data_IF_119603955231
#
_entry.id   IF_119603955231
#
_cell.length_a   1.000
_cell.length_b   1.000
_cell.length_c   1.000
_cell.angle_alpha   90.00
_cell.angle_beta   90.00
_cell.angle_gamma   90.00
#
_symmetry.space_group_name_H-M   'P 1'
#
loop_
_entity.id
_entity.type
_entity.pdbx_description
1 polymer ?
#
# COMPACT_ATOMS: atom_id res chain seq x y z
N UNK A 1 -28.06 -13.73 -4.51
CA UNK A 1 -26.59 -14.09 -4.81
C UNK A 1 -25.71 -13.16 -5.96
N UNK A 2 -26.37 -12.12 -6.43
CA UNK A 2 -25.91 -10.73 -6.89
C UNK A 2 -25.54 -9.81 -5.68
N UNK A 3 -26.55 -9.67 -4.45
CA UNK A 3 -26.07 -8.75 -3.68
C UNK A 3 -25.31 -9.39 -2.60
N UNK A 4 -24.98 -10.65 -2.48
CA UNK A 4 -24.02 -11.27 -1.92
C UNK A 4 -22.25 -10.57 -2.51
N UNK A 5 -22.25 -10.66 -3.53
CA UNK A 5 -21.50 -10.89 -4.31
C UNK A 5 -21.01 -9.26 -4.46
N UNK A 6 -22.10 -8.39 -4.44
CA UNK A 6 -21.71 -7.09 -4.89
C UNK A 6 -21.22 -6.91 -3.40
N UNK A 7 -21.88 -7.01 -2.29
CA UNK A 7 -21.33 -7.01 -0.67
C UNK A 7 -19.44 -7.39 -0.67
N UNK A 8 -19.35 -8.72 -1.22
CA UNK A 8 -17.48 -9.02 -0.96
C UNK A 8 -16.93 -8.42 -1.78
N UNK A 9 -16.99 -7.87 -3.14
CA UNK A 9 -16.56 -7.39 -3.97
C UNK A 9 -16.20 -5.74 -3.09
N UNK A 10 -17.03 -5.46 -2.79
CA UNK A 10 -16.92 -3.73 -2.11
C UNK A 10 -15.78 -3.98 -0.87
N UNK A 11 -15.96 -5.31 -0.38
CA UNK A 11 -14.98 -5.19 0.79
C UNK A 11 -13.73 -5.79 0.35
N UNK A 12 -13.92 -6.20 -0.57
CA UNK A 12 -11.94 -6.61 -1.28
C UNK A 12 -11.55 -4.76 -1.46
N UNK A 13 -12.62 -4.63 -2.38
CA UNK A 13 -12.34 -3.09 -3.03
C UNK A 13 -11.62 -2.19 -1.84
N UNK A 14 -12.19 -2.31 -0.53
CA UNK A 14 -12.07 -1.63 0.27
C UNK A 14 -10.87 -1.69 1.35
N UNK A 15 -10.91 -3.14 1.15
CA UNK A 15 -9.44 -3.52 1.81
C UNK A 15 -8.18 -3.42 0.65
N UNK A 16 -8.37 -3.42 -0.03
CA UNK A 16 -7.04 -3.02 -1.60
C UNK A 16 -7.00 -1.80 -1.04
N UNK A 17 -8.00 -0.47 -1.26
CA UNK A 17 -7.37 0.68 -0.92
C UNK A 17 -6.61 1.04 0.56
N UNK A 18 -7.72 0.45 1.65
CA UNK A 18 -6.88 0.59 3.05
C UNK A 18 -5.11 -0.03 2.96
N UNK A 19 -4.84 -0.84 2.01
CA UNK A 19 -3.87 -1.57 2.54
C UNK A 19 -3.46 -1.14 1.74
N UNK A 20 -3.31 -0.57 0.57
CA UNK A 20 -2.17 0.41 -0.62
C UNK A 20 -2.24 1.75 0.57
N UNK A 21 -3.28 2.62 0.55
CA UNK A 21 -2.80 3.81 1.58
C UNK A 21 -1.72 3.09 2.61
N UNK A 22 -2.10 2.45 3.77
CA UNK A 22 -1.34 2.29 4.81
C UNK A 22 0.19 1.77 4.18
N UNK A 23 0.37 0.86 3.49
CA UNK A 23 1.72 -0.18 2.52
C UNK A 23 2.23 1.18 2.67
N UNK A 24 1.85 2.31 1.80
CA UNK A 24 3.07 3.22 1.34
C UNK A 24 2.59 4.54 2.44
N UNK A 25 1.78 4.60 3.15
CA UNK A 25 2.15 5.74 4.23
C UNK A 25 3.02 5.16 5.43
N UNK A 26 2.97 3.76 5.47
CA UNK A 26 4.86 3.16 6.65
C UNK A 26 5.71 3.03 5.74
N UNK A 27 6.12 2.94 4.63
CA UNK A 27 6.91 2.66 3.72
C UNK A 27 7.26 3.67 3.26
N UNK A 28 7.11 5.07 2.96
CA UNK A 28 7.44 6.25 1.82
C UNK A 28 7.61 7.33 3.40
N UNK A 29 6.67 7.55 3.80
CA UNK A 29 5.91 9.02 5.43
C UNK A 29 7.46 9.03 6.12
N UNK A 30 7.59 10.11 6.00
CA UNK A 30 8.90 10.52 6.88
C UNK A 30 8.55 9.95 8.55
N UNK A 31 7.72 10.07 8.67
CA UNK A 31 7.19 9.95 10.10
C UNK A 31 7.23 8.65 10.41
N UNK A 32 7.55 7.60 9.34
CA UNK A 32 8.16 5.79 9.88
C UNK A 32 9.47 5.63 9.62
N UNK A 33 10.15 6.65 9.11
CA UNK A 33 11.89 6.92 8.54
C UNK A 33 12.42 6.03 10.18
N UNK A 34 12.31 6.46 11.16
CA UNK A 34 12.68 5.71 12.02
C UNK A 34 12.42 4.55 13.15
N UNK A 35 11.24 4.51 12.61
CA UNK A 35 10.55 2.86 12.60
C UNK A 35 10.93 2.26 11.65
N UNK A 36 11.57 2.13 10.36
CA UNK A 36 11.93 1.58 9.16
C UNK A 36 13.61 0.95 9.33
N UNK A 37 14.01 2.67 10.16
CA UNK A 37 15.67 2.09 10.40
C UNK A 37 15.65 1.39 11.73
N UNK A 38 14.81 1.18 13.02
CA UNK A 38 14.83 0.58 14.04
C UNK A 38 14.54 -1.02 13.89
N UNK A 39 13.50 -1.49 12.69
CA UNK A 39 13.43 -2.69 12.35
C UNK A 39 14.26 -3.39 11.32
N UNK A 40 14.72 -2.30 10.51
CA UNK A 40 16.52 -2.94 9.35
C UNK A 40 16.71 -3.42 10.61
N UNK A 41 17.77 -2.46 11.85
CA UNK A 41 18.42 -2.72 12.54
C UNK A 41 18.28 -3.96 13.41
N UNK A 42 17.08 -4.66 13.39
CA UNK A 42 16.53 -5.57 14.65
C UNK A 42 17.02 -6.83 13.75
N UNK A 43 16.38 -6.88 12.55
CA UNK A 43 16.35 -8.26 11.95
C UNK A 43 16.19 -7.47 10.06
N UNK A 44 17.30 -7.85 9.16
CA UNK A 44 16.93 -7.70 7.85
C UNK A 44 16.04 -7.73 7.28
N UNK A 45 15.48 -9.13 7.55
CA UNK A 45 14.14 -9.47 6.75
C UNK A 45 12.41 -8.32 7.21
N UNK A 46 12.71 -8.20 8.17
CA UNK A 46 11.75 -7.69 9.18
C UNK A 46 11.92 -5.84 8.38
N UNK A 47 13.02 -5.47 8.55
CA UNK A 47 13.43 -4.15 7.74
C UNK A 47 13.37 -4.50 6.43
N UNK A 48 13.70 -5.71 5.60
CA UNK A 48 12.72 -5.45 4.26
C UNK A 48 11.60 -5.35 4.33
N UNK A 49 10.59 -5.87 4.96
CA UNK A 49 9.51 -5.97 5.13
C UNK A 49 8.28 -4.16 5.12
N UNK A 50 9.35 -3.56 6.11
CA UNK A 50 8.93 -1.97 6.48
C UNK A 50 9.27 -1.41 5.42
N UNK A 51 10.23 -1.54 4.41
CA UNK A 51 10.42 -0.76 3.12
C UNK A 51 9.94 -1.05 2.07
N UNK A 52 9.41 -2.35 1.91
CA UNK A 52 8.76 -2.19 0.28
C UNK A 52 7.54 -2.25 0.51
N UNK A 53 6.37 -1.62 -0.14
CA UNK A 53 4.93 -1.09 0.17
C UNK A 53 4.44 -2.42 -0.69
N UNK A 54 5.09 -3.03 -1.44
CA UNK A 54 4.76 -4.53 -2.23
C UNK A 54 4.37 -6.00 -0.86
N UNK A 55 5.58 -5.65 -0.20
CA UNK A 55 5.70 -6.60 0.62
C UNK A 55 4.53 -6.80 1.80
N UNK A 56 4.69 -5.21 2.40
CA UNK A 56 3.79 -4.65 3.44
C UNK A 56 2.95 -5.15 3.31
N UNK A 57 2.11 -4.83 1.69
CA UNK A 57 0.89 -4.87 1.05
C UNK A 57 0.22 -6.81 1.44
N UNK A 58 0.81 -7.46 1.11
CA UNK A 58 0.71 -8.75 1.29
C UNK A 58 0.10 -9.35 2.66
N UNK A 59 0.65 -8.68 3.98
CA UNK A 59 -0.31 -8.51 5.35
C UNK A 59 -1.00 -7.65 5.41
N UNK A 60 -1.10 -6.77 5.46
CA UNK A 60 -1.95 -6.27 5.19
C UNK A 60 -3.22 -6.19 4.61
N UNK A 61 -3.25 -6.83 3.81
CA UNK A 61 -4.28 -7.72 3.01
C UNK A 61 -4.77 -9.05 3.73
N UNK A 62 -4.02 -9.56 4.11
CA UNK A 62 -4.31 -10.97 4.58
C UNK A 62 -5.33 -10.37 6.08
N UNK A 63 -4.02 -9.34 6.76
CA UNK A 63 -4.96 -8.87 8.08
C UNK A 63 -6.33 -8.61 7.73
N UNK A 64 -6.92 -8.06 6.63
CA UNK A 64 -7.97 -7.21 6.15
C UNK A 64 -8.62 -8.42 6.00
N UNK A 65 -8.12 -9.30 5.03
CA UNK A 65 -9.41 -10.64 5.02
C UNK A 65 -9.69 -11.40 6.02
N UNK A 66 -8.68 -11.78 6.61
CA UNK A 66 -8.73 -12.29 8.23
C UNK A 66 -9.58 -11.75 9.35
N UNK A 67 -10.39 -10.63 9.17
CA UNK A 67 -10.98 -9.83 9.88
C UNK A 67 -12.76 -9.72 9.32
N UNK A 68 -12.65 -9.63 7.86
CA UNK A 68 -13.77 -9.46 6.86
C UNK A 68 -14.40 -10.42 6.45
N UNK A 69 -13.58 -11.35 5.90
CA UNK A 69 -13.59 -12.82 5.53
C UNK A 69 -14.07 -12.87 4.23
N UNK A 70 -13.98 -11.87 3.56
CA UNK A 70 -14.71 -12.00 1.92
C UNK A 70 -14.74 -13.53 1.28
N UNK A 71 -15.52 -13.43 0.24
CA UNK A 71 -15.65 -15.13 -0.75
C UNK A 71 -16.32 -14.43 -2.17
N UNK A 72 -14.95 -14.24 -2.78
CA UNK A 72 -15.63 -13.89 -4.37
C UNK A 72 -15.78 -15.14 -5.08
N UNK A 73 -14.75 -16.29 -5.08
CA UNK A 73 -15.19 -17.78 -5.67
C UNK A 73 -16.11 -18.52 -4.40
N UNK A 74 -17.04 -19.57 -5.04
CA UNK A 74 -17.30 -20.33 -4.59
C UNK A 74 -17.39 -21.65 -5.35
N UNK A 75 -16.20 -22.62 -5.41
CA UNK A 75 -15.61 -23.49 -5.47
C UNK A 75 -16.19 -24.71 -5.50
N UNK A 76 -16.73 -24.41 -3.61
CA UNK A 76 -16.62 -25.96 -3.03
C UNK A 76 -15.57 -25.99 -1.71
N UNK A 77 -14.13 -25.74 -2.43
CA UNK A 77 -13.08 -25.36 -1.28
C UNK A 77 -12.73 -24.29 -1.09
N UNK A 78 -13.15 -23.87 0.45
CA UNK A 78 -13.12 -22.77 0.99
C UNK A 78 -11.78 -22.12 0.81
N UNK A 79 -10.90 -22.89 1.16
CA UNK A 79 -9.46 -22.68 1.39
C UNK A 79 -8.80 -22.40 -0.20
N UNK A 80 -9.10 -22.98 -1.83
CA UNK A 80 -8.48 -22.12 -2.66
C UNK A 80 -9.84 -20.97 -2.63
N UNK A 81 -10.43 -20.85 -2.32
CA UNK A 81 -11.50 -19.62 -2.90
C UNK A 81 -11.05 -18.49 -1.72
N UNK A 82 -10.92 -18.78 -0.97
CA UNK A 82 -10.02 -17.70 0.05
C UNK A 82 -8.43 -17.26 -0.54
N UNK A 83 -7.30 -17.51 -0.85
CA UNK A 83 -6.46 -18.09 -1.34
C UNK A 83 -6.41 -17.40 -3.04
N UNK A 84 -7.60 -16.85 -3.43
CA UNK A 84 -7.55 -16.89 -4.93
C UNK A 84 -8.32 -15.17 -4.32
N UNK A 85 -9.36 -15.11 -3.71
CA UNK A 85 -9.78 -13.92 -2.60
C UNK A 85 -8.50 -13.05 -2.52
N UNK A 86 -7.64 -13.45 -2.40
CA UNK A 86 -6.29 -12.56 -1.55
C UNK A 86 -5.75 -12.36 -2.43
N UNK A 87 -5.01 -13.10 -3.67
CA UNK A 87 -4.38 -12.83 -4.92
C UNK A 87 -5.06 -11.55 -5.34
N UNK A 88 -6.14 -11.77 -5.77
CA UNK A 88 -7.21 -10.72 -6.74
C UNK A 88 -7.07 -9.68 -5.64
N UNK A 89 -7.49 -9.51 -4.42
CA UNK A 89 -7.27 -8.31 -3.80
C UNK A 89 -6.28 -7.91 -3.41
N UNK A 90 -4.91 -8.21 -3.72
CA UNK A 90 -3.26 -7.94 -3.73
C UNK A 90 -3.04 -7.29 -4.79
N UNK A 91 -3.80 -8.23 -6.35
CA UNK A 91 -3.40 -7.65 -7.59
C UNK A 91 -3.56 -5.94 -7.30
N UNK A 92 -5.13 -5.95 -7.20
CA UNK A 92 -6.01 -4.31 -6.94
C UNK A 92 -5.03 -3.55 -6.49
N UNK A 93 -4.70 -4.18 -5.21
CA UNK A 93 -4.04 -3.32 -4.17
C UNK A 93 -2.51 -2.92 -4.70
N UNK A 94 -1.96 -3.69 -5.27
CA UNK A 94 -0.43 -3.09 -6.34
C UNK A 94 -0.69 -2.31 -7.32
N UNK A 95 -1.67 -2.47 -7.72
CA UNK A 95 -1.94 -1.54 -9.17
C UNK A 95 -2.44 -0.39 -8.16
N UNK A 96 -3.25 -0.26 -7.09
CA UNK A 96 -3.75 1.07 -6.56
C UNK A 96 -2.11 1.26 -5.99
N UNK A 97 -1.38 0.33 -5.35
CA UNK A 97 -0.26 1.36 -4.48
C UNK A 97 1.03 2.33 -6.36
N UNK A 98 0.97 1.29 -7.12
CA UNK A 98 1.64 1.84 -8.05
C UNK A 98 1.29 3.28 -8.87
N UNK A 99 0.09 3.48 -8.78
CA UNK A 99 -1.11 4.87 -9.05
C UNK A 99 -0.46 5.83 -7.61
N UNK A 100 -0.80 5.29 -6.77
CA UNK A 100 -0.08 6.31 -5.40
C UNK A 100 1.28 6.55 -5.96
N UNK A 101 2.12 5.63 -5.76
CA UNK A 101 3.20 6.18 -6.09
C UNK A 101 3.94 6.98 -6.86
N UNK A 102 2.94 6.92 -8.05
CA UNK A 102 3.26 7.51 -9.27
C UNK A 102 2.97 8.96 -9.05
N UNK A 103 1.55 9.36 -8.68
CA UNK A 103 1.15 10.59 -7.71
C UNK A 103 2.58 11.19 -6.78
N UNK A 104 2.48 10.21 -5.85
CA UNK A 104 3.80 10.97 -4.61
C UNK A 104 4.63 11.51 -5.26
N UNK A 105 5.54 10.75 -6.76
CA UNK A 105 6.98 11.40 -7.45
C UNK A 105 6.38 12.39 -7.96
N UNK A 106 5.34 12.74 -8.91
CA UNK A 106 4.88 13.59 -9.62
C UNK A 106 4.94 15.02 -8.68
N UNK A 107 4.73 14.68 -7.25
CA UNK A 107 4.54 15.73 -6.41
C UNK A 107 5.42 15.85 -5.79
N UNK A 108 6.51 15.25 -5.69
CA UNK A 108 7.90 15.36 -5.08
C UNK A 108 8.38 15.89 -6.18
N UNK A 109 8.35 15.83 -7.58
CA UNK A 109 9.43 16.63 -8.35
C UNK A 109 8.57 18.04 -8.48
N UNK A 110 7.32 18.21 -8.54
CA UNK A 110 7.02 19.27 -8.39
C UNK A 110 7.61 20.41 -7.45
N UNK A 111 7.84 19.34 -5.86
CA UNK A 111 7.96 20.41 -5.10
C UNK A 111 9.99 20.90 -4.80
N UNK A 112 10.58 19.86 -5.43
CA UNK A 112 11.52 20.16 -5.72
C UNK A 112 12.12 21.06 -6.73
N UNK A 113 11.62 20.78 -7.75
CA UNK A 113 11.43 22.24 -8.92
C UNK A 113 11.18 23.60 -8.26
N UNK A 114 10.23 23.19 -7.29
CA UNK A 114 9.73 24.94 -6.78
C UNK A 114 10.82 25.30 -5.99
N UNK A 115 11.36 24.62 -5.07
CA UNK A 115 12.56 24.96 -4.46
C UNK A 115 14.26 25.40 -4.66
N UNK A 116 13.70 24.32 -6.14
CA UNK A 116 15.43 24.87 -6.88
C UNK A 116 15.42 26.33 -7.64
N UNK A 117 13.55 26.52 -7.93
CA UNK A 117 13.18 28.01 -8.57
C UNK A 117 13.67 28.76 -7.68
N UNK A 118 13.06 28.39 -6.23
CA UNK A 118 13.16 29.70 -5.32
C UNK A 118 14.46 30.07 -5.00
N UNK A 119 15.38 29.08 -5.12
CA UNK A 119 16.54 29.27 -4.83
C UNK A 119 17.32 29.93 -5.85
N UNK A 120 16.76 29.74 -7.19
CA UNK A 120 17.46 30.49 -8.13
C UNK A 120 16.85 31.60 -8.59
N UNK A 121 15.81 31.32 -8.29
CA UNK A 121 15.50 33.61 -7.99
C UNK A 121 15.63 34.59 -7.17
N UNK A 122 16.64 34.27 -5.82
CA UNK A 122 16.89 34.72 -4.87
C UNK A 122 18.48 34.69 -4.37
N UNK A 123 19.36 35.01 -5.57
CA UNK A 123 20.68 35.54 -5.58
C UNK A 123 21.10 35.95 -4.53
N UNK A 124 20.43 37.06 -4.35
CA UNK A 124 20.79 38.77 -3.82
C UNK A 124 20.23 39.17 -2.56
N UNK A 125 20.23 38.14 -1.69
CA UNK A 125 19.66 38.88 -0.47
C UNK A 125 20.89 38.03 0.85
N UNK A 126 22.12 38.36 0.93
CA UNK A 126 22.72 38.31 1.71
C UNK A 126 23.69 39.59 1.83
#
# INVERSE_FOLDING_TARGET
>A
MTDILASDLSVCLMIALASASISMTITQTELFAGWRAWTAKKNPMIGHLFQCFYCLSHWTVIAGMAVYHPYLLHSGITAIDWVMTAFITLTITTFINGLIFKVFQAAVSTHVMKFEAHKLLKPNEQ
#
